data_IF_182280613441
#
_entry.id   IF_182280613441
#
_cell.length_a   1.000
_cell.length_b   1.000
_cell.length_c   1.000
_cell.angle_alpha   90.00
_cell.angle_beta   90.00
_cell.angle_gamma   90.00
#
_symmetry.space_group_name_H-M   'P 1'
#
loop_
_entity.id
_entity.type
_entity.pdbx_description
1 polymer ?
#
# COMPACT_ATOMS: atom_id res chain seq x y z
N UNK A 1 57.39 -2.10 -19.13
CA UNK A 1 56.90 -3.31 -18.45
C UNK A 1 56.10 -2.74 -17.06
N UNK A 2 54.69 -2.17 -17.11
CA UNK A 2 53.71 -1.77 -15.59
C UNK A 2 53.44 -0.72 -15.75
N UNK A 3 52.32 -0.66 -16.31
CA UNK A 3 51.54 0.41 -16.02
C UNK A 3 50.34 0.34 -14.76
N UNK A 4 50.74 1.50 -13.86
CA UNK A 4 49.70 1.14 -12.41
C UNK A 4 48.50 2.25 -13.09
N UNK A 5 47.45 1.32 -12.96
CA UNK A 5 46.00 1.96 -13.48
C UNK A 5 45.31 2.34 -11.72
N UNK A 6 44.85 3.21 -11.03
CA UNK A 6 44.49 3.80 -10.42
C UNK A 6 43.35 2.63 -10.11
N UNK A 7 42.64 2.30 -9.14
CA UNK A 7 41.29 1.58 -8.62
C UNK A 7 40.16 2.88 -8.46
N UNK A 8 39.63 3.26 -9.06
CA UNK A 8 38.38 4.47 -8.91
C UNK A 8 37.79 3.91 -7.91
N UNK A 9 36.58 4.12 -6.88
CA UNK A 9 35.88 3.98 -6.10
C UNK A 9 34.31 3.46 -7.19
N UNK A 10 33.99 2.20 -7.15
CA UNK A 10 32.98 1.48 -7.59
C UNK A 10 31.92 2.16 -6.92
N UNK A 11 30.90 2.53 -7.18
CA UNK A 11 29.94 3.45 -6.87
C UNK A 11 29.03 2.06 -7.08
N UNK A 12 27.97 1.18 -5.99
CA UNK A 12 26.91 0.28 -7.07
C UNK A 12 25.93 1.18 -7.45
N UNK A 13 25.56 1.63 -8.83
CA UNK A 13 24.13 1.85 -9.38
C UNK A 13 22.99 0.83 -9.51
N UNK A 14 22.33 0.63 -8.37
CA UNK A 14 21.26 -0.04 -8.35
C UNK A 14 20.49 0.22 -9.60
N UNK A 15 20.37 -0.81 -10.47
CA UNK A 15 19.95 -0.83 -11.12
C UNK A 15 17.94 -0.35 -11.28
N UNK A 16 17.54 0.81 -11.66
CA UNK A 16 15.78 0.94 -11.94
C UNK A 16 15.44 -0.15 -12.66
N UNK A 17 14.49 -0.53 -12.16
CA UNK A 17 13.89 -1.95 -12.97
C UNK A 17 12.84 -0.59 -13.57
N UNK A 18 12.63 -0.71 -15.22
CA UNK A 18 11.83 -0.29 -15.93
C UNK A 18 10.58 -1.42 -16.29
N UNK A 19 10.26 -1.88 -15.68
CA UNK A 19 9.33 -2.47 -16.23
C UNK A 19 7.83 -2.65 -15.50
N UNK A 20 7.54 -1.06 -15.28
CA UNK A 20 5.73 -0.73 -15.26
C UNK A 20 5.06 -0.50 -16.44
N UNK A 21 5.67 -0.54 -17.70
CA UNK A 21 4.63 -0.59 -18.87
C UNK A 21 4.86 -1.75 -19.86
N UNK A 22 4.13 -2.71 -19.31
CA UNK A 22 2.69 -3.55 -19.90
C UNK A 22 2.00 -4.44 -19.61
N UNK A 23 1.24 -4.14 -19.53
CA UNK A 23 -0.58 -4.38 -19.00
C UNK A 23 -1.68 -4.91 -20.48
N UNK A 24 -1.22 -5.91 -20.91
CA UNK A 24 -2.10 -5.81 -22.14
C UNK A 24 -3.99 -6.01 -21.56
N UNK A 25 -4.60 -5.72 -22.33
CA UNK A 25 -5.82 -5.69 -22.22
C UNK A 25 -6.32 -7.15 -22.13
N UNK A 26 -7.08 -7.29 -21.13
CA UNK A 26 -7.64 -8.74 -20.83
C UNK A 26 -7.35 -9.30 -19.43
N UNK A 27 -6.40 -9.07 -18.67
CA UNK A 27 -5.77 -10.03 -17.66
C UNK A 27 -7.05 -10.37 -16.73
N UNK A 28 -7.45 -11.26 -16.09
CA UNK A 28 -8.25 -11.59 -15.25
C UNK A 28 -7.42 -11.51 -13.99
N UNK A 29 -8.24 -10.99 -13.10
CA UNK A 29 -7.65 -11.29 -11.62
C UNK A 29 -7.48 -12.70 -11.04
N UNK A 30 -6.33 -13.52 -11.08
CA UNK A 30 -6.36 -14.04 -10.34
C UNK A 30 -4.84 -14.18 -9.33
N UNK A 31 -5.45 -13.10 -8.12
CA UNK A 31 -4.22 -12.78 -7.41
C UNK A 31 -3.84 -14.39 -6.81
N UNK A 32 -2.38 -14.36 -6.64
CA UNK A 32 -1.88 -15.38 -5.57
C UNK A 32 -2.34 -16.31 -4.61
N UNK A 33 -3.68 -16.40 -3.84
CA UNK A 33 -4.33 -16.32 -2.65
C UNK A 33 -3.53 -16.17 -1.52
N UNK A 34 -3.94 -16.44 -0.44
CA UNK A 34 -3.36 -15.48 1.01
C UNK A 34 -2.01 -15.33 1.11
N UNK A 35 -1.30 -15.74 0.34
CA UNK A 35 0.35 -15.52 0.21
C UNK A 35 0.62 -14.08 -0.07
N UNK A 36 0.30 -13.52 -0.80
CA UNK A 36 0.82 -12.17 -1.78
C UNK A 36 0.15 -10.88 -1.03
N UNK A 37 1.76 -10.06 -1.25
CA UNK A 37 1.44 -8.67 -0.34
C UNK A 37 0.31 -8.08 -1.87
N UNK A 38 -0.99 -7.51 -1.16
CA UNK A 38 -1.53 -6.28 -1.47
C UNK A 38 -0.93 -5.44 -1.44
N UNK A 39 -1.35 -4.43 -2.53
CA UNK A 39 -1.34 -2.95 -2.53
C UNK A 39 -2.47 -1.98 -2.24
N UNK A 40 -2.77 -1.44 -1.45
CA UNK A 40 -3.89 -0.93 -0.81
C UNK A 40 -3.42 0.91 -1.52
N UNK A 41 -4.33 1.44 -1.99
CA UNK A 41 -4.46 2.61 -2.05
C UNK A 41 -5.83 3.84 -1.33
N UNK A 42 -5.37 5.20 -0.82
CA UNK A 42 -6.50 6.18 -0.98
C UNK A 42 -6.12 6.96 -1.44
N UNK A 43 -6.51 7.62 -2.64
CA UNK A 43 -6.64 8.51 -3.18
C UNK A 43 -7.79 9.47 -2.92
N UNK A 44 -7.14 10.71 -2.16
CA UNK A 44 -7.87 11.60 -1.32
C UNK A 44 -7.78 13.24 -2.38
N UNK A 45 -8.61 13.46 -3.26
CA UNK A 45 -8.61 14.42 -4.59
C UNK A 45 -9.13 15.55 -4.03
N UNK A 46 -8.75 16.90 -4.38
CA UNK A 46 -9.51 17.85 -4.02
C UNK A 46 -10.50 18.60 -4.72
N UNK A 47 -10.74 17.70 -6.08
CA UNK A 47 -12.71 17.81 -6.52
C UNK A 47 -13.77 17.17 -5.90
N UNK A 48 -13.52 16.41 -4.61
CA UNK A 48 -14.57 16.23 -3.98
C UNK A 48 -14.80 14.69 -3.95
N UNK A 49 -13.67 13.74 -4.27
CA UNK A 49 -13.97 12.47 -3.94
C UNK A 49 -12.56 11.54 -3.00
N UNK A 50 -13.01 10.41 -2.20
CA UNK A 50 -11.72 9.83 -1.92
C UNK A 50 -12.05 8.80 -2.53
N UNK A 51 -11.20 8.23 -3.39
CA UNK A 51 -11.09 6.61 -4.04
C UNK A 51 -10.58 5.77 -3.39
N UNK A 52 -10.98 4.33 -3.07
CA UNK A 52 -10.36 3.77 -2.47
C UNK A 52 -9.46 2.56 -3.71
N UNK A 53 -8.47 2.07 -3.52
CA UNK A 53 -8.19 0.82 -4.47
C UNK A 53 -7.16 -0.25 -3.84
N UNK A 54 -7.45 -1.36 -4.32
CA UNK A 54 -6.82 -2.53 -4.10
C UNK A 54 -6.28 -2.87 -5.60
N UNK A 55 -4.75 -2.74 -5.34
CA UNK A 55 -3.97 -3.86 -6.27
C UNK A 55 -4.35 -2.78 -7.72
N UNK A 56 -4.55 -1.54 -7.71
CA UNK A 56 -4.43 -0.40 -8.14
C UNK A 56 -6.10 -0.16 -8.59
N UNK A 57 -7.05 -1.09 -8.60
CA UNK A 57 -8.41 -1.34 -9.29
C UNK A 57 -9.00 -0.29 -7.71
N UNK A 58 -10.09 0.64 -8.72
CA UNK A 58 -10.80 1.06 -7.80
C UNK A 58 -12.13 0.13 -7.54
N UNK A 59 -12.11 0.43 -5.92
CA UNK A 59 -13.10 -0.67 -5.01
C UNK A 59 -14.05 0.09 -4.51
N UNK A 60 -13.77 1.07 -4.58
CA UNK A 60 -14.83 1.87 -3.31
C UNK A 60 -14.48 3.63 -4.03
N UNK A 61 -15.68 4.14 -3.77
CA UNK A 61 -15.81 5.96 -4.35
C UNK A 61 -16.90 6.18 -2.95
N UNK A 62 -16.18 7.79 -2.33
CA UNK A 62 -16.97 8.27 -1.46
C UNK A 62 -16.91 9.73 -2.14
N UNK A 63 -18.36 10.79 -2.47
CA UNK A 63 -18.71 11.77 -3.03
C UNK A 63 -19.33 13.20 -2.36
N UNK A 64 -19.61 12.35 -1.12
CA UNK A 64 -19.98 13.35 -0.19
C UNK A 64 -21.43 13.53 0.16
N UNK A 65 -21.95 12.68 -0.54
CA UNK A 65 -23.08 12.02 -0.95
C UNK A 65 -23.87 11.57 0.60
N UNK A 66 -23.37 11.25 1.47
CA UNK A 66 -23.56 10.87 2.75
C UNK A 66 -23.12 11.96 4.04
N UNK A 67 -22.12 13.02 3.48
CA UNK A 67 -21.66 13.95 4.69
C UNK A 67 -20.52 14.75 3.64
N UNK A 68 -20.14 16.20 4.65
CA UNK A 68 -18.80 16.49 4.22
C UNK A 68 -17.68 15.32 4.36
N UNK A 69 -16.78 15.67 3.30
CA UNK A 69 -15.67 15.00 3.02
C UNK A 69 -14.46 15.68 4.56
N UNK A 70 -13.46 15.09 4.74
CA UNK A 70 -12.33 15.62 5.34
C UNK A 70 -11.64 16.79 4.38
N UNK A 71 -11.24 17.81 5.21
CA UNK A 71 -10.40 18.95 4.64
C UNK A 71 -9.14 19.24 5.05
N UNK A 72 -8.93 18.48 6.13
CA UNK A 72 -7.85 18.95 7.39
C UNK A 72 -6.34 18.14 6.82
N UNK A 73 -5.21 18.46 6.62
CA UNK A 73 -4.11 17.82 6.26
C UNK A 73 -4.26 16.87 7.60
N UNK A 74 -4.07 15.41 7.14
CA UNK A 74 -4.24 13.84 7.80
C UNK A 74 -3.13 13.25 8.19
N UNK A 75 -2.65 12.82 9.21
CA UNK A 75 -0.88 11.38 9.31
C UNK A 75 -1.69 10.28 8.73
N UNK A 76 -0.74 9.78 7.87
CA UNK A 76 -0.57 8.28 8.11
C UNK A 76 -0.65 7.42 9.21
N UNK A 77 -1.52 6.58 9.29
CA UNK A 77 -1.45 5.99 10.56
C UNK A 77 -1.92 4.08 9.82
N UNK A 78 -1.26 3.31 11.21
CA UNK A 78 -0.79 1.70 10.61
C UNK A 78 -0.83 0.79 11.94
N UNK A 79 -1.97 0.57 12.15
CA UNK A 79 -2.04 -0.25 13.93
C UNK A 79 -2.88 -1.38 13.51
N UNK A 80 -2.23 -2.51 14.45
CA UNK A 80 -2.74 -4.15 15.07
C UNK A 80 -3.12 -3.69 16.04
N UNK A 81 -4.62 -3.99 16.75
CA UNK A 81 -4.65 -4.11 18.10
C UNK A 81 -6.23 -5.11 18.01
N UNK A 82 -6.58 -6.20 19.73
CA UNK A 82 -7.90 -6.62 19.45
C UNK A 82 -8.49 -5.89 19.79
N UNK A 83 -9.95 -5.85 19.15
CA UNK A 83 -11.09 -5.16 19.36
C UNK A 83 -11.85 -5.69 20.62
N UNK A 84 -12.22 -5.04 21.76
CA UNK A 84 -12.64 -6.04 23.24
C UNK A 84 -14.37 -4.96 23.03
N UNK A 85 -15.45 -5.52 23.16
CA UNK A 85 -16.62 -4.89 23.69
C UNK A 85 -17.55 -4.38 22.60
N UNK A 86 -16.89 -4.78 21.07
CA UNK A 86 -17.79 -4.86 19.72
C UNK A 86 -17.63 -5.72 19.04
N UNK A 87 -18.18 -7.18 19.75
CA UNK A 87 -18.07 -8.58 18.87
C UNK A 87 -19.11 -8.83 18.00
N UNK A 88 -19.99 -8.09 17.93
CA UNK A 88 -21.04 -7.93 16.90
C UNK A 88 -20.86 -7.45 15.66
N UNK A 89 -19.48 -6.82 15.56
CA UNK A 89 -18.99 -6.05 14.19
C UNK A 89 -17.59 -6.77 13.58
N UNK A 90 -16.53 -6.74 14.71
CA UNK A 90 -15.10 -7.74 14.56
C UNK A 90 -15.21 -9.21 15.07
N UNK A 91 -16.62 -9.76 15.53
CA UNK A 91 -16.09 -11.32 16.41
C UNK A 91 -15.68 -11.08 17.90
N UNK A 92 -15.93 -12.09 18.77
CA UNK A 92 -15.15 -12.19 19.69
C UNK A 92 -13.63 -12.27 19.34
N UNK A 93 -12.69 -12.23 19.83
CA UNK A 93 -11.24 -12.36 19.99
C UNK A 93 -10.44 -13.06 21.19
N UNK A 94 -9.88 -14.12 20.60
CA UNK A 94 -9.56 -14.65 21.80
C UNK A 94 -7.88 -14.95 21.05
N UNK A 95 -6.67 -14.67 22.43
CA UNK A 95 -5.42 -14.46 22.21
C UNK A 95 -5.00 -16.22 21.72
N UNK A 96 -4.14 -16.61 20.62
CA UNK A 96 -3.76 -17.52 19.92
C UNK A 96 -2.50 -18.21 21.03
N UNK A 97 -2.21 -17.68 21.78
CA UNK A 97 -0.83 -17.46 23.07
C UNK A 97 0.77 -17.18 22.16
N UNK A 98 0.58 -16.77 20.95
CA UNK A 98 1.62 -16.59 20.30
C UNK A 98 1.42 -14.93 19.57
N UNK A 99 2.36 -14.39 19.19
CA UNK A 99 2.21 -12.45 18.90
C UNK A 99 1.70 -12.70 17.43
N UNK A 100 1.07 -12.00 17.50
CA UNK A 100 -0.15 -11.71 15.83
C UNK A 100 0.67 -10.14 15.41
N UNK A 101 1.64 -10.21 14.04
CA UNK A 101 1.93 -9.79 13.53
C UNK A 101 1.25 -9.15 12.17
N UNK A 102 1.19 -7.63 11.69
CA UNK A 102 1.14 -7.31 10.30
C UNK A 102 2.26 -7.18 10.42
N UNK A 103 2.48 -7.24 8.85
CA UNK A 103 3.80 -6.46 8.05
C UNK A 103 3.19 -5.44 6.81
N UNK A 104 4.50 -4.51 6.67
CA UNK A 104 4.52 -3.50 6.13
C UNK A 104 5.85 -3.18 4.81
N UNK A 105 5.64 -3.24 3.68
CA UNK A 105 6.78 -3.54 3.05
C UNK A 105 7.33 -1.93 2.66
N UNK A 106 6.45 -1.46 2.48
CA UNK A 106 6.41 0.27 1.92
C UNK A 106 5.43 0.97 2.21
N UNK A 107 5.51 2.24 2.07
CA UNK A 107 4.09 3.08 2.42
C UNK A 107 4.31 4.39 1.53
N UNK A 108 3.79 5.02 0.65
CA UNK A 108 4.44 5.75 -0.54
C UNK A 108 3.35 6.74 -0.21
N UNK A 109 3.81 8.36 0.18
CA UNK A 109 2.79 9.70 -0.42
C UNK A 109 2.86 9.79 -1.47
N UNK A 110 2.17 10.55 -2.30
CA UNK A 110 2.18 11.52 -3.43
C UNK A 110 1.27 12.02 -3.25
N UNK A 111 2.05 13.73 -3.30
CA UNK A 111 0.96 15.15 -3.21
C UNK A 111 0.39 15.50 -4.98
N UNK A 112 -0.77 15.92 -4.78
CA UNK A 112 -1.18 15.90 -6.24
C UNK A 112 -0.90 17.98 -6.18
#
# INVERSE_FOLDING_TARGET
MGRRRRRGRQALDAQRSDDADNVLPGASLLPCGFGCPFDYAIEWWNQGTINWFVDGKLVHQENGSRGPLPTRPMRIMANLWPATGVDSWTGPFTYPGAPLTARYDWVKYTKY
#
